data_IF_789320609598
#
_entry.id   IF_789320609598
#
_cell.length_a   1.000
_cell.length_b   1.000
_cell.length_c   1.000
_cell.angle_alpha   90.00
_cell.angle_beta   90.00
_cell.angle_gamma   90.00
#
_symmetry.space_group_name_H-M   'P 1'
#
loop_
_entity.id
_entity.type
_entity.pdbx_description
1 polymer ?
2 non-polymer ?
3 water ?
#
# COMPACT_ATOMS: atom_id res chain seq x y z
N UNK A 5 0.22 -9.56 9.70
CA UNK A 5 0.21 -9.50 8.25
C UNK A 5 0.64 -8.12 7.77
N UNK A 6 1.86 -8.05 7.22
CA UNK A 6 2.39 -6.77 6.75
C UNK A 6 1.47 -6.12 5.73
N UNK A 7 0.96 -6.91 4.77
CA UNK A 7 0.10 -6.36 3.74
C UNK A 7 -1.16 -5.75 4.33
N UNK A 8 -1.77 -6.42 5.32
CA UNK A 8 -2.96 -5.87 5.95
C UNK A 8 -2.66 -4.56 6.66
N UNK A 9 -1.51 -4.46 7.32
CA UNK A 9 -1.15 -3.21 7.98
C UNK A 9 -1.00 -2.09 6.96
N UNK A 10 -0.43 -2.39 5.79
CA UNK A 10 -0.32 -1.38 4.73
C UNK A 10 -1.70 -0.96 4.25
N UNK A 11 -2.60 -1.93 4.08
CA UNK A 11 -3.96 -1.60 3.66
C UNK A 11 -4.66 -0.71 4.68
N UNK A 12 -4.47 -0.98 5.98
CA UNK A 12 -5.11 -0.14 6.99
C UNK A 12 -4.64 1.31 6.93
N UNK A 13 -3.34 1.52 6.70
CA UNK A 13 -2.84 2.89 6.58
C UNK A 13 -3.49 3.58 5.40
N UNK A 14 -3.59 2.88 4.27
CA UNK A 14 -4.24 3.46 3.09
C UNK A 14 -5.71 3.76 3.36
N UNK A 15 -6.37 2.90 4.14
CA UNK A 15 -7.77 3.11 4.48
C UNK A 15 -7.95 4.38 5.33
N UNK A 16 -7.17 4.51 6.39
CA UNK A 16 -7.22 5.74 7.18
C UNK A 16 -6.85 6.94 6.33
N UNK A 17 -5.81 6.80 5.50
CA UNK A 17 -5.36 7.93 4.69
C UNK A 17 -6.45 8.37 3.71
N UNK A 18 -7.15 7.41 3.10
CA UNK A 18 -8.23 7.75 2.19
C UNK A 18 -9.37 8.44 2.93
N UNK A 19 -9.71 7.95 4.12
CA UNK A 19 -10.79 8.58 4.89
C UNK A 19 -10.47 10.03 5.20
N UNK A 20 -9.24 10.30 5.64
CA UNK A 20 -8.85 11.68 5.90
C UNK A 20 -8.93 12.54 4.64
N UNK A 21 -8.61 11.95 3.48
CA UNK A 21 -8.73 12.69 2.23
C UNK A 21 -10.19 13.03 1.93
N UNK A 22 -11.10 12.12 2.27
CA UNK A 22 -12.52 12.40 2.08
C UNK A 22 -12.96 13.54 2.98
N UNK A 23 -12.46 13.57 4.21
CA UNK A 23 -12.81 14.64 5.15
C UNK A 23 -12.26 15.98 4.65
N UNK A 24 -11.03 15.97 4.12
CA UNK A 24 -10.47 17.20 3.59
C UNK A 24 -11.27 17.71 2.40
N UNK A 25 -11.64 16.82 1.48
CA UNK A 25 -12.44 17.24 0.33
C UNK A 25 -13.80 17.77 0.77
N UNK A 26 -14.44 17.09 1.72
CA UNK A 26 -15.74 17.53 2.20
C UNK A 26 -15.63 18.87 2.94
N UNK A 27 -14.61 19.03 3.77
CA UNK A 27 -14.42 20.31 4.47
C UNK A 27 -14.11 21.42 3.48
N UNK A 28 -13.25 21.13 2.49
CA UNK A 28 -13.00 22.13 1.45
C UNK A 28 -14.28 22.49 0.71
N UNK A 29 -15.19 21.52 0.54
CA UNK A 29 -16.44 21.80 -0.17
C UNK A 29 -17.34 22.73 0.63
N UNK A 30 -17.43 22.52 1.95
CA UNK A 30 -18.29 23.36 2.77
C UNK A 30 -17.89 24.83 2.69
N UNK A 31 -16.59 25.10 2.64
CA UNK A 31 -16.13 26.48 2.48
C UNK A 31 -16.64 27.07 1.17
N UNK A 32 -16.56 26.30 0.08
CA UNK A 32 -16.99 26.78 -1.22
C UNK A 32 -18.46 27.17 -1.20
N UNK A 33 -19.34 26.27 -0.74
CA UNK A 33 -20.74 26.61 -0.59
C UNK A 33 -20.91 27.83 0.30
N UNK A 34 -20.13 27.90 1.39
CA UNK A 34 -20.22 29.03 2.31
C UNK A 34 -19.92 30.34 1.60
N UNK A 35 -18.81 30.39 0.86
CA UNK A 35 -18.40 31.60 0.14
C UNK A 35 -18.83 31.59 -1.32
N UNK A 36 -19.90 30.85 -1.64
CA UNK A 36 -20.38 30.77 -3.01
C UNK A 36 -21.79 31.29 -3.20
N UNK A 42 -23.69 24.68 -6.45
CA UNK A 42 -22.69 23.70 -6.85
C UNK A 42 -23.17 22.85 -8.01
N UNK A 43 -22.38 22.80 -9.08
CA UNK A 43 -22.76 21.98 -10.24
C UNK A 43 -23.04 20.53 -9.83
N UNK A 44 -24.04 19.93 -10.49
CA UNK A 44 -24.42 18.56 -10.18
C UNK A 44 -23.22 17.62 -10.27
N UNK A 45 -22.28 17.89 -11.19
CA UNK A 45 -21.06 17.10 -11.25
C UNK A 45 -20.45 16.94 -9.86
N UNK A 46 -20.40 18.04 -9.09
CA UNK A 46 -19.89 17.96 -7.72
C UNK A 46 -20.83 17.13 -6.87
N UNK A 47 -22.13 17.38 -6.97
CA UNK A 47 -23.10 16.71 -6.13
C UNK A 47 -23.09 15.20 -6.36
N UNK A 48 -23.08 14.79 -7.63
CA UNK A 48 -23.17 13.36 -7.95
C UNK A 48 -22.02 12.58 -7.31
N UNK A 49 -20.80 13.11 -7.39
CA UNK A 49 -19.65 12.44 -6.80
C UNK A 49 -19.79 12.28 -5.29
N UNK A 50 -20.31 13.32 -4.61
CA UNK A 50 -20.45 13.24 -3.16
C UNK A 50 -21.37 12.11 -2.73
N UNK A 51 -22.54 12.01 -3.36
CA UNK A 51 -23.46 10.93 -3.02
C UNK A 51 -22.86 9.57 -3.34
N UNK A 52 -22.12 9.47 -4.45
CA UNK A 52 -21.47 8.22 -4.81
C UNK A 52 -20.47 7.79 -3.75
N UNK A 53 -19.67 8.74 -3.25
CA UNK A 53 -18.63 8.44 -2.28
C UNK A 53 -19.22 7.97 -0.95
N UNK A 54 -20.21 8.68 -0.43
CA UNK A 54 -20.75 8.36 0.88
C UNK A 54 -21.35 6.95 0.89
N UNK A 55 -22.23 6.65 -0.07
CA UNK A 55 -22.87 5.34 -0.08
C UNK A 55 -21.84 4.22 -0.24
N UNK A 56 -20.82 4.44 -1.08
CA UNK A 56 -19.78 3.43 -1.25
C UNK A 56 -19.05 3.18 0.06
N UNK A 57 -18.64 4.25 0.74
CA UNK A 57 -17.89 4.11 1.98
C UNK A 57 -18.71 3.38 3.03
N UNK A 58 -20.00 3.69 3.14
CA UNK A 58 -20.84 2.99 4.12
C UNK A 58 -21.01 1.53 3.76
N UNK A 59 -21.16 1.22 2.47
CA UNK A 59 -21.33 -0.17 2.05
C UNK A 59 -20.05 -0.97 2.29
N UNK A 60 -18.92 -0.47 1.79
CA UNK A 60 -17.62 -1.12 1.97
C UNK A 60 -17.03 -0.76 3.34
N UNK A 61 -17.78 -1.14 4.38
CA UNK A 61 -17.40 -0.83 5.74
C UNK A 61 -16.04 -1.43 6.10
N UNK A 62 -15.79 -2.67 5.67
CA UNK A 62 -14.56 -3.36 6.02
C UNK A 62 -13.44 -3.15 5.02
N UNK A 63 -13.76 -2.92 3.76
CA UNK A 63 -12.76 -2.74 2.69
C UNK A 63 -13.07 -1.45 1.95
N UNK A 64 -12.75 -0.29 2.55
CA UNK A 64 -13.12 0.99 1.94
C UNK A 64 -12.32 1.32 0.68
N UNK A 65 -11.12 0.75 0.51
CA UNK A 65 -10.33 1.05 -0.68
C UNK A 65 -11.06 0.69 -1.96
N UNK A 66 -12.09 -0.16 -1.87
CA UNK A 66 -12.92 -0.45 -3.04
C UNK A 66 -13.53 0.83 -3.62
N UNK A 67 -13.52 1.94 -2.89
CA UNK A 67 -14.10 3.19 -3.33
C UNK A 67 -13.06 4.18 -3.83
N UNK A 68 -11.84 3.71 -4.15
CA UNK A 68 -10.80 4.63 -4.59
C UNK A 68 -11.25 5.44 -5.80
N UNK A 69 -11.98 4.81 -6.71
CA UNK A 69 -12.46 5.52 -7.89
C UNK A 69 -13.43 6.63 -7.50
N UNK A 70 -14.37 6.32 -6.60
CA UNK A 70 -15.31 7.33 -6.14
C UNK A 70 -14.60 8.45 -5.40
N UNK A 71 -13.65 8.09 -4.54
CA UNK A 71 -12.94 9.10 -3.74
C UNK A 71 -12.26 10.11 -4.64
N UNK A 72 -11.52 9.63 -5.64
CA UNK A 72 -10.85 10.55 -6.54
C UNK A 72 -11.85 11.37 -7.34
N UNK A 73 -12.93 10.73 -7.79
CA UNK A 73 -13.94 11.46 -8.52
C UNK A 73 -14.52 12.59 -7.68
N UNK A 74 -14.83 12.31 -6.41
CA UNK A 74 -15.32 13.36 -5.53
C UNK A 74 -14.26 14.43 -5.34
N UNK A 75 -13.02 14.02 -5.04
CA UNK A 75 -11.95 15.00 -4.85
C UNK A 75 -11.69 15.77 -6.14
N UNK A 76 -11.81 15.11 -7.28
CA UNK A 76 -11.64 15.80 -8.55
C UNK A 76 -12.77 16.81 -8.79
N UNK A 77 -14.01 16.44 -8.45
CA UNK A 77 -15.11 17.37 -8.59
C UNK A 77 -14.89 18.61 -7.74
N UNK A 78 -14.42 18.43 -6.50
CA UNK A 78 -14.16 19.57 -5.63
C UNK A 78 -13.01 20.40 -6.15
N UNK A 79 -11.96 19.77 -6.67
CA UNK A 79 -10.82 20.52 -7.18
C UNK A 79 -11.23 21.40 -8.36
N UNK A 80 -11.98 20.83 -9.31
CA UNK A 80 -12.47 21.61 -10.42
C UNK A 80 -13.36 22.75 -9.94
N UNK A 81 -14.16 22.50 -8.91
CA UNK A 81 -15.02 23.54 -8.36
C UNK A 81 -14.22 24.76 -7.94
N UNK A 82 -13.06 24.54 -7.31
CA UNK A 82 -12.20 25.62 -6.86
C UNK A 82 -11.68 26.44 -8.03
N UNK B 5 -1.67 3.15 17.86
CA UNK B 5 -1.98 2.00 17.03
C UNK B 5 -3.13 2.31 16.07
N UNK B 6 -3.53 1.31 15.28
CA UNK B 6 -4.61 1.48 14.33
C UNK B 6 -5.88 2.04 14.97
N UNK B 7 -6.25 1.53 16.15
CA UNK B 7 -7.47 2.01 16.80
C UNK B 7 -7.40 3.50 17.10
N UNK B 8 -6.26 3.98 17.61
CA UNK B 8 -6.13 5.41 17.88
C UNK B 8 -6.24 6.22 16.59
N UNK B 9 -5.67 5.71 15.50
CA UNK B 9 -5.76 6.40 14.23
C UNK B 9 -7.21 6.46 13.75
N UNK B 10 -7.96 5.37 13.92
CA UNK B 10 -9.37 5.37 13.56
C UNK B 10 -10.16 6.32 14.47
N UNK B 11 -9.82 6.34 15.77
CA UNK B 11 -10.51 7.23 16.69
C UNK B 11 -10.32 8.69 16.26
N UNK B 12 -9.08 9.05 15.93
CA UNK B 12 -8.77 10.41 15.50
C UNK B 12 -9.54 10.76 14.24
N UNK B 13 -9.68 9.82 13.30
CA UNK B 13 -10.46 10.09 12.11
C UNK B 13 -11.92 10.38 12.49
N UNK B 14 -12.46 9.58 13.41
CA UNK B 14 -13.83 9.82 13.87
C UNK B 14 -13.95 11.17 14.58
N UNK B 15 -12.92 11.58 15.30
CA UNK B 15 -12.97 12.86 16.03
C UNK B 15 -13.06 14.04 15.06
N UNK B 16 -12.14 14.10 14.10
CA UNK B 16 -12.18 15.18 13.12
C UNK B 16 -13.49 15.11 12.32
N UNK B 17 -13.93 13.90 11.98
CA UNK B 17 -15.18 13.75 11.24
C UNK B 17 -16.38 14.23 12.05
N UNK B 18 -16.40 13.94 13.35
CA UNK B 18 -17.51 14.41 14.17
C UNK B 18 -17.52 15.94 14.24
N UNK B 19 -16.35 16.56 14.41
CA UNK B 19 -16.28 18.01 14.43
C UNK B 19 -16.75 18.60 13.10
N UNK B 20 -16.34 17.99 11.99
CA UNK B 20 -16.84 18.42 10.69
C UNK B 20 -18.36 18.35 10.62
N UNK B 21 -18.95 17.29 11.19
CA UNK B 21 -20.39 17.11 11.16
C UNK B 21 -21.10 18.14 12.02
N UNK B 22 -20.52 18.50 13.17
CA UNK B 22 -21.12 19.53 14.01
C UNK B 22 -21.08 20.87 13.30
N UNK B 23 -19.99 21.16 12.61
CA UNK B 23 -19.86 22.41 11.87
C UNK B 23 -20.81 22.43 10.68
N UNK B 24 -20.97 21.30 10.00
CA UNK B 24 -21.89 21.24 8.87
C UNK B 24 -23.32 21.54 9.31
N UNK B 25 -23.80 20.81 10.31
CA UNK B 25 -25.14 21.06 10.83
C UNK B 25 -25.28 22.49 11.33
N UNK B 26 -24.27 23.00 12.03
CA UNK B 26 -24.35 24.35 12.56
C UNK B 26 -24.44 25.38 11.43
N UNK B 27 -23.66 25.19 10.37
CA UNK B 27 -23.75 26.08 9.21
C UNK B 27 -25.09 25.92 8.52
N UNK B 28 -25.58 24.68 8.38
CA UNK B 28 -26.87 24.46 7.78
C UNK B 28 -28.00 25.04 8.63
N UNK B 29 -27.85 25.02 9.95
CA UNK B 29 -28.88 25.57 10.83
C UNK B 29 -28.96 27.09 10.68
N UNK B 30 -27.80 27.76 10.68
CA UNK B 30 -27.79 29.20 10.44
C UNK B 30 -28.47 29.54 9.12
N UNK B 31 -28.06 28.87 8.03
CA UNK B 31 -28.68 29.11 6.74
C UNK B 31 -30.19 28.87 6.80
N UNK B 32 -30.61 27.87 7.56
CA UNK B 32 -32.05 27.61 7.70
C UNK B 32 -32.73 28.69 8.52
N UNK B 33 -32.10 29.12 9.62
CA UNK B 33 -32.64 30.22 10.41
C UNK B 33 -32.50 31.56 9.71
N UNK B 34 -31.76 31.63 8.61
CA UNK B 34 -31.69 32.82 7.77
C UNK B 34 -32.43 32.63 6.46
N UNK B 35 -33.33 31.65 6.39
CA UNK B 35 -34.09 31.39 5.18
C UNK B 35 -35.04 32.55 4.89
N UNK B 42 -37.64 28.33 15.20
CA UNK B 42 -36.61 27.75 16.05
C UNK B 42 -37.22 26.80 17.08
N UNK B 43 -37.58 25.60 16.62
CA UNK B 43 -38.17 24.62 17.53
C UNK B 43 -37.29 24.38 18.77
N UNK B 44 -37.96 24.20 19.91
CA UNK B 44 -37.25 23.94 21.16
C UNK B 44 -36.29 22.75 21.01
N UNK B 45 -36.75 21.68 20.36
CA UNK B 45 -35.91 20.50 20.18
C UNK B 45 -34.61 20.85 19.48
N UNK B 46 -34.69 21.69 18.44
CA UNK B 46 -33.49 22.02 17.66
C UNK B 46 -32.46 22.75 18.51
N UNK B 47 -32.90 23.79 19.23
CA UNK B 47 -31.95 24.58 20.01
C UNK B 47 -31.49 23.84 21.26
N UNK B 48 -32.37 23.05 21.87
CA UNK B 48 -31.96 22.23 23.02
C UNK B 48 -30.90 21.22 22.62
N UNK B 49 -31.10 20.55 21.48
CA UNK B 49 -30.09 19.61 21.00
C UNK B 49 -28.77 20.32 20.75
N UNK B 50 -28.83 21.54 20.21
CA UNK B 50 -27.62 22.32 19.97
C UNK B 50 -26.88 22.59 21.28
N UNK B 51 -27.60 23.03 22.31
CA UNK B 51 -26.97 23.32 23.59
C UNK B 51 -26.33 22.07 24.20
N UNK B 52 -26.96 20.91 24.02
CA UNK B 52 -26.41 19.68 24.56
C UNK B 52 -25.05 19.38 23.93
N UNK B 53 -24.92 19.61 22.62
CA UNK B 53 -23.64 19.40 21.95
C UNK B 53 -22.59 20.37 22.48
N UNK B 54 -22.96 21.65 22.64
CA UNK B 54 -22.01 22.65 23.10
C UNK B 54 -21.50 22.30 24.49
N UNK B 55 -22.42 22.03 25.41
CA UNK B 55 -22.02 21.72 26.79
C UNK B 55 -21.18 20.44 26.85
N UNK B 56 -21.55 19.44 26.06
CA UNK B 56 -20.81 18.19 26.06
C UNK B 56 -19.38 18.38 25.55
N UNK B 57 -19.23 19.04 24.40
CA UNK B 57 -17.90 19.19 23.81
C UNK B 57 -16.95 19.97 24.71
N UNK B 58 -17.45 21.02 25.38
CA UNK B 58 -16.58 21.70 26.33
C UNK B 58 -16.46 20.93 27.65
N UNK B 59 -17.40 20.03 27.92
CA UNK B 59 -17.26 19.15 29.08
C UNK B 59 -16.24 18.05 28.79
N UNK B 60 -16.17 17.57 27.55
CA UNK B 60 -15.27 16.48 27.16
C UNK B 60 -14.41 16.89 25.95
N UNK B 61 -13.66 17.98 26.07
CA UNK B 61 -12.82 18.38 24.95
C UNK B 61 -11.77 17.31 24.65
N UNK B 62 -11.21 16.70 25.70
CA UNK B 62 -10.12 15.74 25.53
C UNK B 62 -10.60 14.45 24.85
N UNK B 63 -11.84 14.04 25.11
CA UNK B 63 -12.40 12.81 24.57
C UNK B 63 -13.74 13.13 23.90
N UNK B 64 -13.70 13.84 22.77
CA UNK B 64 -14.95 14.39 22.21
C UNK B 64 -15.96 13.32 21.83
N UNK B 65 -15.52 12.09 21.58
CA UNK B 65 -16.45 11.02 21.19
C UNK B 65 -17.52 10.77 22.26
N UNK B 66 -17.31 11.21 23.50
CA UNK B 66 -18.37 11.11 24.50
C UNK B 66 -19.64 11.81 24.06
N UNK B 67 -19.57 12.68 23.06
CA UNK B 67 -20.71 13.45 22.60
C UNK B 67 -21.32 12.88 21.33
N UNK B 68 -21.05 11.60 21.03
CA UNK B 68 -21.53 11.01 19.79
C UNK B 68 -23.04 11.10 19.67
N UNK B 69 -23.76 10.67 20.71
CA UNK B 69 -25.22 10.75 20.67
C UNK B 69 -25.69 12.19 20.56
N UNK B 70 -25.08 13.11 21.31
CA UNK B 70 -25.50 14.51 21.24
C UNK B 70 -25.34 15.05 19.83
N UNK B 71 -24.21 14.75 19.19
CA UNK B 71 -24.00 15.19 17.82
C UNK B 71 -25.06 14.60 16.90
N UNK B 72 -25.33 13.30 17.05
CA UNK B 72 -26.33 12.65 16.19
C UNK B 72 -27.71 13.27 16.37
N UNK B 73 -28.10 13.55 17.61
CA UNK B 73 -29.38 14.20 17.84
C UNK B 73 -29.41 15.59 17.20
N UNK B 74 -28.34 16.35 17.37
CA UNK B 74 -28.24 17.67 16.76
C UNK B 74 -28.32 17.60 15.24
N UNK B 75 -27.53 16.71 14.63
CA UNK B 75 -27.64 16.50 13.18
C UNK B 75 -29.06 16.09 12.78
N UNK B 76 -29.69 15.20 13.55
CA UNK B 76 -31.06 14.74 13.25
C UNK B 76 -32.07 15.86 13.33
N UNK B 77 -31.97 16.69 14.37
CA UNK B 77 -32.88 17.81 14.54
C UNK B 77 -32.78 18.77 13.37
N UNK B 78 -31.55 19.01 12.89
CA UNK B 78 -31.36 19.89 11.73
C UNK B 78 -31.99 19.27 10.49
N UNK B 79 -31.89 17.95 10.34
CA UNK B 79 -32.47 17.28 9.19
C UNK B 79 -33.98 17.45 9.16
N UNK B 80 -34.64 17.24 10.31
CA UNK B 80 -36.09 17.41 10.35
C UNK B 80 -36.47 18.86 10.08
N UNK B 81 -35.66 19.81 10.54
CA UNK B 81 -35.94 21.21 10.27
C UNK B 81 -35.93 21.49 8.78
N UNK B 82 -34.96 20.92 8.06
CA UNK B 82 -34.89 21.12 6.61
C UNK B 82 -36.11 20.52 5.92
N UNK B 83 -36.59 19.38 6.39
CA UNK B 83 -37.75 18.74 5.77
C UNK B 83 -38.98 19.64 5.88
N UNK B 84 -39.14 20.34 6.99
CA UNK B 84 -40.27 21.22 7.19
C UNK B 84 -41.54 20.47 7.58
N UNK C 4 -26.50 44.28 16.51
CA UNK C 4 -25.35 43.55 15.96
C UNK C 4 -25.77 42.20 15.41
N UNK C 5 -27.03 42.08 15.00
CA UNK C 5 -27.52 40.83 14.46
C UNK C 5 -26.81 40.47 13.16
N UNK C 6 -26.93 41.33 12.13
CA UNK C 6 -26.27 41.06 10.86
C UNK C 6 -24.77 40.85 11.10
N UNK C 7 -24.16 41.66 11.94
CA UNK C 7 -22.75 41.47 12.27
C UNK C 7 -22.54 40.11 12.93
N UNK C 8 -23.44 39.72 13.83
CA UNK C 8 -23.35 38.40 14.44
C UNK C 8 -23.48 37.31 13.39
N UNK C 9 -24.40 37.49 12.43
CA UNK C 9 -24.54 36.52 11.35
C UNK C 9 -23.27 36.48 10.50
N UNK C 10 -22.67 37.64 10.23
CA UNK C 10 -21.39 37.66 9.53
C UNK C 10 -20.31 37.02 10.40
N UNK C 11 -20.31 37.36 11.69
CA UNK C 11 -19.40 36.71 12.63
C UNK C 11 -19.60 35.20 12.61
N UNK C 12 -20.85 34.74 12.52
CA UNK C 12 -21.13 33.31 12.59
C UNK C 12 -20.58 32.57 11.38
N UNK C 13 -20.78 33.14 10.18
CA UNK C 13 -20.26 32.52 8.97
C UNK C 13 -18.73 32.50 8.99
N UNK C 14 -18.11 33.61 9.41
CA UNK C 14 -16.66 33.63 9.49
C UNK C 14 -16.16 32.59 10.49
N UNK C 15 -16.92 32.39 11.57
CA UNK C 15 -16.56 31.38 12.56
C UNK C 15 -16.64 29.97 11.97
N UNK C 16 -17.67 29.71 11.16
CA UNK C 16 -17.76 28.44 10.46
C UNK C 16 -16.59 28.28 9.49
N UNK C 17 -16.27 29.34 8.75
CA UNK C 17 -15.18 29.29 7.80
C UNK C 17 -13.86 28.95 8.49
N UNK C 18 -13.60 29.58 9.64
CA UNK C 18 -12.36 29.31 10.37
C UNK C 18 -12.34 27.87 10.88
N UNK C 19 -13.46 27.38 11.39
CA UNK C 19 -13.52 25.99 11.85
C UNK C 19 -13.24 25.02 10.70
N UNK C 20 -13.91 25.23 9.56
CA UNK C 20 -13.64 24.41 8.38
C UNK C 20 -12.17 24.47 7.98
N UNK C 21 -11.49 25.58 8.26
CA UNK C 21 -10.07 25.68 7.96
C UNK C 21 -9.24 24.87 8.96
N UNK C 22 -9.64 24.87 10.22
CA UNK C 22 -8.96 24.06 11.23
C UNK C 22 -9.13 22.58 10.93
N UNK C 23 -10.32 22.17 10.47
CA UNK C 23 -10.56 20.76 10.17
C UNK C 23 -9.66 20.29 9.03
N UNK C 24 -9.55 21.09 7.98
CA UNK C 24 -8.69 20.72 6.85
C UNK C 24 -7.25 20.54 7.32
N UNK C 25 -6.72 21.52 8.05
CA UNK C 25 -5.34 21.41 8.51
C UNK C 25 -5.16 20.21 9.43
N UNK C 26 -6.11 19.96 10.31
CA UNK C 26 -6.00 18.83 11.22
C UNK C 26 -6.06 17.50 10.46
N UNK C 27 -6.97 17.39 9.49
CA UNK C 27 -7.05 16.18 8.68
C UNK C 27 -5.79 16.01 7.82
N UNK C 28 -5.29 17.11 7.26
CA UNK C 28 -4.05 17.03 6.50
C UNK C 28 -2.87 16.68 7.39
N UNK C 29 -2.82 17.23 8.60
CA UNK C 29 -1.75 16.90 9.54
C UNK C 29 -1.75 15.41 9.85
N UNK C 30 -2.93 14.86 10.15
CA UNK C 30 -3.02 13.43 10.45
C UNK C 30 -2.49 12.60 9.29
N UNK C 31 -2.94 12.90 8.07
CA UNK C 31 -2.48 12.16 6.91
C UNK C 31 -0.96 12.25 6.77
N UNK C 32 -0.43 13.47 6.77
CA UNK C 32 1.01 13.65 6.64
C UNK C 32 1.76 12.86 7.71
N UNK C 33 1.19 12.76 8.92
CA UNK C 33 1.88 12.07 10.01
C UNK C 33 1.87 10.56 9.81
N UNK C 34 0.81 10.03 9.19
CA UNK C 34 0.78 8.59 8.93
C UNK C 34 1.84 8.19 7.92
N UNK C 35 2.10 9.06 6.94
CA UNK C 35 3.07 8.73 5.90
C UNK C 35 4.49 8.70 6.44
N UNK C 36 4.78 9.48 7.47
CA UNK C 36 6.07 9.44 8.11
C UNK C 36 6.29 8.17 8.91
N UNK C 42 8.09 14.29 13.19
CA UNK C 42 7.22 15.45 13.04
C UNK C 42 7.81 16.67 13.77
N UNK C 43 7.95 17.78 13.06
CA UNK C 43 8.51 18.99 13.67
C UNK C 43 7.75 19.38 14.93
N UNK C 44 8.50 19.86 15.93
CA UNK C 44 7.88 20.33 17.15
C UNK C 44 7.06 21.59 16.91
N UNK C 45 7.45 22.39 15.92
CA UNK C 45 6.72 23.62 15.62
C UNK C 45 5.25 23.33 15.30
N UNK C 46 5.00 22.28 14.52
CA UNK C 46 3.63 21.96 14.14
C UNK C 46 2.81 21.58 15.37
N UNK C 47 3.41 20.81 16.28
CA UNK C 47 2.70 20.46 17.51
C UNK C 47 2.48 21.68 18.39
N UNK C 48 3.44 22.59 18.44
CA UNK C 48 3.26 23.82 19.21
C UNK C 48 2.14 24.66 18.63
N UNK C 49 2.13 24.82 17.30
CA UNK C 49 1.05 25.55 16.66
C UNK C 49 -0.29 24.86 16.90
N UNK C 50 -0.32 23.53 16.82
CA UNK C 50 -1.55 22.79 17.08
C UNK C 50 -2.02 23.00 18.52
N UNK C 51 -1.09 22.90 19.48
CA UNK C 51 -1.46 23.10 20.88
C UNK C 51 -1.99 24.51 21.11
N UNK C 52 -1.41 25.51 20.45
CA UNK C 52 -1.90 26.87 20.60
C UNK C 52 -3.33 27.01 20.11
N UNK C 53 -3.66 26.38 18.97
CA UNK C 53 -5.02 26.46 18.46
C UNK C 53 -5.99 25.79 19.42
N UNK C 54 -5.65 24.57 19.87
CA UNK C 54 -6.54 23.85 20.77
C UNK C 54 -6.70 24.59 22.08
N UNK C 55 -5.60 25.10 22.65
CA UNK C 55 -5.70 25.84 23.90
C UNK C 55 -6.48 27.14 23.71
N UNK C 56 -6.24 27.85 22.60
CA UNK C 56 -6.94 29.10 22.37
C UNK C 56 -8.43 28.85 22.18
N UNK C 57 -8.79 27.87 21.35
CA UNK C 57 -10.20 27.59 21.10
C UNK C 57 -10.94 27.22 22.38
N UNK C 58 -10.27 26.48 23.28
CA UNK C 58 -10.84 26.26 24.61
C UNK C 58 -11.01 27.58 25.35
N UNK C 59 -9.96 28.42 25.31
CA UNK C 59 -10.02 29.70 26.02
C UNK C 59 -11.13 30.58 25.50
N UNK C 60 -11.38 30.55 24.19
CA UNK C 60 -12.36 31.44 23.57
C UNK C 60 -13.56 30.67 23.03
N UNK C 61 -14.27 29.99 23.92
CA UNK C 61 -15.45 29.23 23.53
C UNK C 61 -16.49 30.13 22.88
N UNK C 62 -16.79 31.27 23.52
CA UNK C 62 -17.86 32.13 23.02
C UNK C 62 -17.47 32.80 21.70
N UNK C 63 -16.22 33.22 21.57
CA UNK C 63 -15.75 33.97 20.41
C UNK C 63 -14.44 33.36 19.91
N UNK C 64 -14.53 32.36 19.02
CA UNK C 64 -13.29 31.71 18.54
C UNK C 64 -12.47 32.58 17.59
N UNK C 65 -13.06 33.58 16.94
CA UNK C 65 -12.27 34.41 16.02
C UNK C 65 -11.10 35.08 16.71
N UNK C 66 -11.13 35.20 18.04
CA UNK C 66 -9.97 35.70 18.76
C UNK C 66 -8.74 34.84 18.51
N UNK C 67 -8.91 33.63 17.97
CA UNK C 67 -7.83 32.70 17.67
C UNK C 67 -7.47 32.69 16.19
N UNK C 68 -7.83 33.74 15.45
CA UNK C 68 -7.52 33.78 14.03
C UNK C 68 -6.01 33.69 13.79
N UNK C 69 -5.22 34.33 14.66
CA UNK C 69 -3.77 34.24 14.54
C UNK C 69 -3.29 32.80 14.76
N UNK C 70 -3.81 32.13 15.77
CA UNK C 70 -3.44 30.74 16.02
C UNK C 70 -3.84 29.84 14.85
N UNK C 71 -5.04 30.04 14.30
CA UNK C 71 -5.47 29.22 13.16
C UNK C 71 -4.49 29.38 11.99
N UNK C 72 -4.13 30.63 11.67
CA UNK C 72 -3.23 30.86 10.55
C UNK C 72 -1.86 30.25 10.79
N UNK C 73 -1.31 30.38 12.01
CA UNK C 73 -0.01 29.78 12.31
C UNK C 73 -0.06 28.26 12.17
N UNK C 74 -1.10 27.64 12.73
CA UNK C 74 -1.25 26.19 12.60
C UNK C 74 -1.42 25.80 11.13
N UNK C 75 -2.23 26.55 10.39
CA UNK C 75 -2.44 26.27 8.97
C UNK C 75 -1.16 26.46 8.18
N UNK C 76 -0.30 27.38 8.60
CA UNK C 76 0.93 27.63 7.85
C UNK C 76 1.97 26.55 8.14
N UNK C 77 2.07 26.09 9.39
CA UNK C 77 2.97 24.99 9.70
C UNK C 77 2.61 23.73 8.93
N UNK C 78 1.32 23.43 8.80
CA UNK C 78 0.90 22.26 8.04
C UNK C 78 1.30 22.40 6.58
N UNK C 79 1.18 23.61 6.02
CA UNK C 79 1.57 23.82 4.64
C UNK C 79 3.07 23.59 4.46
N UNK C 80 3.87 24.04 5.41
CA UNK C 80 5.32 23.85 5.30
C UNK C 80 5.69 22.38 5.31
N UNK C 81 4.86 21.52 5.91
CA UNK C 81 5.10 20.08 5.86
C UNK C 81 4.68 19.49 4.52
N UNK C 82 3.56 19.96 3.97
CA UNK C 82 3.05 19.42 2.71
C UNK C 82 4.01 19.65 1.56
N UNK C 83 4.78 20.74 1.59
CA UNK C 83 5.71 21.06 0.51
C UNK C 83 6.73 19.94 0.32
N UNK D 5 5.90 10.85 -4.81
CA UNK D 5 5.37 11.16 -3.49
C UNK D 5 5.27 9.90 -2.62
N UNK D 6 4.65 10.05 -1.45
CA UNK D 6 4.57 8.92 -0.52
C UNK D 6 3.76 7.77 -1.10
N UNK D 7 2.62 8.08 -1.72
CA UNK D 7 1.79 7.03 -2.30
C UNK D 7 2.55 6.28 -3.39
N UNK D 8 3.29 6.99 -4.23
CA UNK D 8 4.06 6.33 -5.29
C UNK D 8 5.10 5.40 -4.69
N UNK D 9 5.76 5.82 -3.61
CA UNK D 9 6.74 4.95 -2.96
C UNK D 9 6.08 3.70 -2.40
N UNK D 10 4.87 3.84 -1.85
CA UNK D 10 4.15 2.67 -1.35
C UNK D 10 3.82 1.72 -2.50
N UNK D 11 3.35 2.26 -3.62
CA UNK D 11 3.05 1.42 -4.77
C UNK D 11 4.31 0.71 -5.28
N UNK D 12 5.42 1.45 -5.40
CA UNK D 12 6.65 0.81 -5.87
C UNK D 12 7.07 -0.36 -4.99
N UNK D 13 6.96 -0.19 -3.66
CA UNK D 13 7.30 -1.29 -2.77
C UNK D 13 6.38 -2.47 -3.01
N UNK D 14 5.09 -2.22 -3.15
CA UNK D 14 4.14 -3.29 -3.44
C UNK D 14 4.42 -3.94 -4.78
N UNK D 15 4.87 -3.15 -5.76
CA UNK D 15 5.18 -3.69 -7.08
C UNK D 15 6.35 -4.67 -7.01
N UNK D 16 7.42 -4.28 -6.31
CA UNK D 16 8.55 -5.19 -6.12
C UNK D 16 8.12 -6.41 -5.34
N UNK D 17 7.29 -6.20 -4.31
CA UNK D 17 6.86 -7.32 -3.47
C UNK D 17 6.04 -8.31 -4.28
N UNK D 18 5.16 -7.83 -5.15
CA UNK D 18 4.38 -8.74 -6.00
C UNK D 18 5.28 -9.50 -6.95
N UNK D 19 6.28 -8.83 -7.52
CA UNK D 19 7.20 -9.52 -8.43
C UNK D 19 7.93 -10.64 -7.71
N UNK D 20 8.40 -10.39 -6.48
CA UNK D 20 9.08 -11.43 -5.72
C UNK D 20 8.15 -12.59 -5.40
N UNK D 21 6.86 -12.33 -5.18
CA UNK D 21 5.93 -13.42 -4.93
C UNK D 21 5.69 -14.23 -6.19
N UNK D 22 5.68 -13.59 -7.36
CA UNK D 22 5.56 -14.32 -8.61
C UNK D 22 6.75 -15.23 -8.81
N UNK D 23 7.94 -14.75 -8.46
CA UNK D 23 9.16 -15.56 -8.60
C UNK D 23 9.12 -16.74 -7.65
N UNK D 24 8.72 -16.52 -6.40
CA UNK D 24 8.62 -17.62 -5.44
C UNK D 24 7.61 -18.66 -5.90
N UNK D 25 6.47 -18.21 -6.44
CA UNK D 25 5.48 -19.16 -6.94
C UNK D 25 6.03 -19.96 -8.12
N UNK D 26 6.73 -19.29 -9.04
CA UNK D 26 7.31 -19.99 -10.18
C UNK D 26 8.40 -20.95 -9.75
N UNK D 27 9.25 -20.53 -8.81
CA UNK D 27 10.30 -21.42 -8.32
C UNK D 27 9.71 -22.63 -7.62
N UNK D 28 8.58 -22.44 -6.92
CA UNK D 28 7.89 -23.58 -6.34
C UNK D 28 7.36 -24.51 -7.43
N UNK D 29 6.71 -23.94 -8.44
CA UNK D 29 6.15 -24.74 -9.52
C UNK D 29 7.23 -25.56 -10.22
N UNK D 30 8.41 -24.97 -10.42
CA UNK D 30 9.51 -25.71 -11.04
C UNK D 30 9.94 -26.87 -10.15
N UNK D 31 9.93 -26.67 -8.83
CA UNK D 31 10.33 -27.72 -7.92
C UNK D 31 9.33 -28.88 -7.93
N UNK D 32 8.03 -28.56 -7.86
CA UNK D 32 7.02 -29.61 -7.87
C UNK D 32 7.05 -30.39 -9.18
N UNK D 33 7.16 -29.68 -10.31
CA UNK D 33 7.25 -30.37 -11.59
C UNK D 33 8.46 -31.29 -11.63
N UNK D 34 9.57 -30.89 -11.01
CA UNK D 34 10.76 -31.73 -10.96
C UNK D 34 10.49 -33.03 -10.21
N UNK D 35 9.51 -33.03 -9.32
CA UNK D 35 9.21 -34.19 -8.49
C UNK D 35 8.19 -35.14 -9.09
N UNK D 36 7.37 -34.67 -10.03
CA UNK D 36 6.26 -35.48 -10.51
C UNK D 36 6.30 -35.86 -11.97
N UNK D 42 1.60 -31.09 -14.84
CA UNK D 42 0.94 -29.94 -14.21
C UNK D 42 -0.48 -29.76 -14.74
N UNK D 43 -1.45 -29.70 -13.82
CA UNK D 43 -2.85 -29.53 -14.24
C UNK D 43 -3.06 -28.34 -15.16
N UNK D 44 -4.13 -28.39 -15.96
CA UNK D 44 -4.48 -27.26 -16.81
C UNK D 44 -4.77 -26.02 -15.97
N UNK D 45 -5.39 -26.20 -14.81
CA UNK D 45 -5.69 -25.06 -13.94
C UNK D 45 -4.42 -24.30 -13.58
N UNK D 46 -3.35 -25.02 -13.21
CA UNK D 46 -2.11 -24.35 -12.84
C UNK D 46 -1.53 -23.64 -14.05
N UNK D 47 -1.53 -24.30 -15.21
CA UNK D 47 -0.98 -23.70 -16.41
C UNK D 47 -1.75 -22.46 -16.83
N UNK D 48 -3.08 -22.52 -16.76
CA UNK D 48 -3.89 -21.37 -17.14
C UNK D 48 -3.57 -20.16 -16.27
N UNK D 49 -3.48 -20.37 -14.95
CA UNK D 49 -3.11 -19.27 -14.06
C UNK D 49 -1.73 -18.73 -14.39
N UNK D 50 -0.78 -19.62 -14.69
CA UNK D 50 0.56 -19.17 -15.05
C UNK D 50 0.53 -18.31 -16.31
N UNK D 51 -0.16 -18.80 -17.35
CA UNK D 51 -0.28 -18.03 -18.58
C UNK D 51 -1.06 -16.74 -18.32
N UNK D 52 -2.06 -16.80 -17.44
CA UNK D 52 -2.82 -15.61 -17.11
C UNK D 52 -1.94 -14.55 -16.46
N UNK D 53 -1.02 -14.98 -15.59
CA UNK D 53 -0.12 -14.02 -14.95
C UNK D 53 0.79 -13.38 -16.00
N UNK D 54 1.36 -14.20 -16.89
CA UNK D 54 2.25 -13.67 -17.93
C UNK D 54 1.48 -12.72 -18.85
N UNK D 55 0.25 -13.09 -19.22
CA UNK D 55 -0.54 -12.25 -20.12
C UNK D 55 -0.81 -10.89 -19.49
N UNK D 56 -1.20 -10.89 -18.21
CA UNK D 56 -1.55 -9.63 -17.55
C UNK D 56 -0.33 -8.73 -17.40
N UNK D 57 0.78 -9.29 -16.92
CA UNK D 57 1.97 -8.49 -16.68
C UNK D 57 2.49 -7.86 -17.97
N UNK D 58 2.27 -8.51 -19.11
CA UNK D 58 2.55 -7.86 -20.39
C UNK D 58 1.62 -6.67 -20.61
N UNK D 59 0.33 -6.86 -20.36
CA UNK D 59 -0.68 -5.84 -20.67
C UNK D 59 -0.60 -4.66 -19.71
N UNK D 60 -0.11 -4.89 -18.50
CA UNK D 60 0.01 -3.80 -17.53
C UNK D 60 1.46 -3.62 -17.14
N UNK D 61 2.31 -3.36 -18.14
CA UNK D 61 3.73 -3.20 -17.91
C UNK D 61 4.02 -2.03 -16.95
N UNK D 62 3.30 -0.92 -17.15
CA UNK D 62 3.54 0.27 -16.33
C UNK D 62 3.06 0.08 -14.90
N UNK D 63 1.88 -0.51 -14.72
CA UNK D 63 1.27 -0.70 -13.41
C UNK D 63 0.99 -2.18 -13.19
N UNK D 64 1.97 -2.93 -12.67
CA UNK D 64 1.76 -4.38 -12.52
C UNK D 64 0.79 -4.76 -11.41
N UNK D 65 0.56 -3.88 -10.42
CA UNK D 65 -0.40 -4.21 -9.37
C UNK D 65 -1.79 -4.46 -9.92
N UNK D 66 -2.06 -3.99 -11.14
CA UNK D 66 -3.32 -4.30 -11.80
C UNK D 66 -3.53 -5.81 -11.95
N UNK D 67 -2.47 -6.61 -11.78
CA UNK D 67 -2.54 -8.05 -11.90
C UNK D 67 -2.55 -8.76 -10.55
N UNK D 68 -2.90 -8.05 -9.47
CA UNK D 68 -2.86 -8.66 -8.14
C UNK D 68 -3.75 -9.90 -8.07
N UNK D 69 -4.92 -9.85 -8.72
CA UNK D 69 -5.82 -10.99 -8.69
C UNK D 69 -5.20 -12.19 -9.40
N UNK D 70 -4.61 -11.97 -10.57
CA UNK D 70 -3.98 -13.06 -11.32
C UNK D 70 -2.81 -13.64 -10.53
N UNK D 71 -1.98 -12.79 -9.94
CA UNK D 71 -0.83 -13.27 -9.17
C UNK D 71 -1.30 -14.15 -8.01
N UNK D 72 -2.29 -13.67 -7.24
CA UNK D 72 -2.78 -14.44 -6.10
C UNK D 72 -3.41 -15.75 -6.56
N UNK D 73 -4.16 -15.73 -7.65
CA UNK D 73 -4.76 -16.96 -8.17
C UNK D 73 -3.68 -17.94 -8.58
N UNK D 74 -2.64 -17.46 -9.28
CA UNK D 74 -1.54 -18.35 -9.66
C UNK D 74 -0.85 -18.93 -8.44
N UNK D 75 -0.67 -18.11 -7.40
CA UNK D 75 -0.08 -18.61 -6.17
C UNK D 75 -0.97 -19.66 -5.52
N UNK D 76 -2.30 -19.51 -5.64
CA UNK D 76 -3.21 -20.52 -5.11
C UNK D 76 -3.12 -21.81 -5.90
N UNK D 77 -3.04 -21.71 -7.23
CA UNK D 77 -2.91 -22.92 -8.04
C UNK D 77 -1.65 -23.69 -7.67
N UNK D 78 -0.54 -22.98 -7.47
CA UNK D 78 0.69 -23.64 -7.03
C UNK D 78 0.53 -24.19 -5.62
N UNK D 79 -0.16 -23.45 -4.75
CA UNK D 79 -0.36 -23.92 -3.39
C UNK D 79 -1.18 -25.20 -3.37
N UNK D 80 -2.19 -25.30 -4.22
CA UNK D 80 -2.98 -26.53 -4.29
C UNK D 80 -2.11 -27.71 -4.70
N UNK D 81 -1.23 -27.51 -5.68
CA UNK D 81 -0.36 -28.59 -6.14
C UNK D 81 0.50 -29.12 -4.99
N UNK D 82 1.03 -28.23 -4.15
CA UNK D 82 1.87 -28.67 -3.06
C UNK D 82 1.10 -29.55 -2.09
N UNK D 83 -0.12 -29.17 -1.75
CA UNK D 83 -0.96 -30.03 -0.92
C UNK D 83 -1.33 -31.32 -1.66
N UNK D 84 -1.49 -31.24 -2.99
CA UNK D 84 -1.86 -32.43 -3.74
C UNK D 84 -0.78 -33.49 -3.71
N UNK D 85 0.48 -33.07 -3.90
CA UNK D 85 1.64 -33.97 -3.85
C UNK D 85 1.36 -35.35 -4.45
N UNK E 5 18.02 1.83 -2.67
CA UNK E 5 16.94 2.60 -3.29
C UNK E 5 16.13 1.72 -4.25
N UNK E 6 15.08 2.32 -4.82
CA UNK E 6 14.21 1.58 -5.73
C UNK E 6 14.98 0.87 -6.84
N UNK E 7 15.96 1.56 -7.43
CA UNK E 7 16.74 0.96 -8.51
C UNK E 7 17.46 -0.29 -8.03
N UNK E 8 18.07 -0.25 -6.84
CA UNK E 8 18.74 -1.43 -6.32
C UNK E 8 17.75 -2.55 -6.06
N UNK E 9 16.56 -2.22 -5.55
CA UNK E 9 15.54 -3.24 -5.30
C UNK E 9 15.11 -3.91 -6.60
N UNK E 10 14.94 -3.12 -7.67
CA UNK E 10 14.56 -3.69 -8.96
C UNK E 10 15.67 -4.57 -9.51
N UNK E 11 16.93 -4.11 -9.41
CA UNK E 11 18.05 -4.91 -9.89
C UNK E 11 18.07 -6.29 -9.23
N UNK E 12 17.96 -6.31 -7.90
CA UNK E 12 17.93 -7.57 -7.16
C UNK E 12 16.80 -8.47 -7.64
N UNK E 13 15.63 -7.87 -7.92
CA UNK E 13 14.53 -8.66 -8.47
C UNK E 13 14.92 -9.24 -9.83
N UNK E 14 15.57 -8.42 -10.67
CA UNK E 14 16.04 -8.91 -11.95
C UNK E 14 17.10 -9.99 -11.79
N UNK E 15 17.96 -9.85 -10.78
CA UNK E 15 18.99 -10.86 -10.56
C UNK E 15 18.38 -12.20 -10.16
N UNK E 16 17.39 -12.19 -9.25
CA UNK E 16 16.75 -13.43 -8.84
C UNK E 16 16.03 -14.06 -10.02
N UNK E 17 15.35 -13.25 -10.83
CA UNK E 17 14.57 -13.79 -11.94
C UNK E 17 15.49 -14.38 -13.02
N UNK E 18 16.62 -13.72 -13.30
CA UNK E 18 17.55 -14.27 -14.28
C UNK E 18 18.06 -15.63 -13.83
N UNK E 19 18.38 -15.78 -12.54
CA UNK E 19 18.82 -17.06 -12.04
C UNK E 19 17.74 -18.12 -12.21
N UNK E 20 16.49 -17.77 -11.89
CA UNK E 20 15.40 -18.72 -12.10
C UNK E 20 15.25 -19.07 -13.57
N UNK E 21 15.41 -18.09 -14.46
CA UNK E 21 15.30 -18.36 -15.89
C UNK E 21 16.41 -19.28 -16.36
N UNK E 22 17.62 -19.13 -15.82
CA UNK E 22 18.70 -20.02 -16.18
C UNK E 22 18.40 -21.44 -15.71
N UNK E 23 17.86 -21.57 -14.49
CA UNK E 23 17.52 -22.88 -13.96
C UNK E 23 16.37 -23.51 -14.74
N UNK E 24 15.38 -22.70 -15.13
CA UNK E 24 14.24 -23.20 -15.87
C UNK E 24 14.66 -23.81 -17.19
N UNK E 25 15.51 -23.09 -17.94
CA UNK E 25 16.01 -23.61 -19.21
C UNK E 25 16.93 -24.80 -18.98
N UNK E 26 17.78 -24.74 -17.96
CA UNK E 26 18.70 -25.85 -17.69
C UNK E 26 17.93 -27.11 -17.33
N UNK E 27 16.89 -26.99 -16.50
CA UNK E 27 16.06 -28.16 -16.21
C UNK E 27 15.29 -28.61 -17.44
N UNK E 28 14.79 -27.66 -18.23
CA UNK E 28 14.12 -28.00 -19.48
C UNK E 28 15.09 -28.68 -20.45
N UNK E 29 16.33 -28.22 -20.50
CA UNK E 29 17.31 -28.82 -21.40
C UNK E 29 17.57 -30.28 -21.04
N UNK E 30 17.68 -30.58 -19.74
CA UNK E 30 17.85 -31.96 -19.31
C UNK E 30 16.62 -32.80 -19.66
N UNK E 31 15.43 -32.25 -19.43
CA UNK E 31 14.20 -32.99 -19.73
C UNK E 31 14.10 -33.33 -21.21
N UNK E 32 14.50 -32.41 -22.09
CA UNK E 32 14.45 -32.68 -23.52
C UNK E 32 15.44 -33.78 -23.91
N UNK E 33 16.69 -33.65 -23.45
CA UNK E 33 17.70 -34.65 -23.79
C UNK E 33 17.35 -36.02 -23.23
N UNK E 34 16.60 -36.07 -22.13
CA UNK E 34 16.23 -37.34 -21.52
C UNK E 34 14.96 -37.94 -22.11
N UNK E 35 14.18 -37.16 -22.84
CA UNK E 35 13.08 -37.75 -23.60
C UNK E 35 13.61 -38.55 -24.78
N UNK E 36 14.64 -38.05 -25.45
CA UNK E 36 15.26 -38.76 -26.55
C UNK E 36 16.12 -39.91 -26.10
N UNK E 42 23.21 -33.20 -27.76
CA UNK E 42 22.61 -31.87 -27.85
C UNK E 42 23.27 -31.03 -28.95
N UNK E 43 22.44 -30.35 -29.74
CA UNK E 43 22.98 -29.53 -30.83
C UNK E 43 24.07 -28.59 -30.34
N UNK E 44 25.04 -28.33 -31.22
CA UNK E 44 26.19 -27.50 -30.86
C UNK E 44 25.75 -26.09 -30.49
N UNK E 45 24.81 -25.53 -31.25
CA UNK E 45 24.34 -24.18 -30.95
C UNK E 45 23.82 -24.08 -29.52
N UNK E 46 23.02 -25.07 -29.09
CA UNK E 46 22.45 -25.04 -27.75
C UNK E 46 23.54 -25.17 -26.69
N UNK E 47 24.62 -25.90 -26.98
CA UNK E 47 25.61 -26.19 -25.95
C UNK E 47 26.60 -25.05 -25.78
N UNK E 48 27.03 -24.42 -26.88
CA UNK E 48 27.93 -23.27 -26.77
C UNK E 48 27.25 -22.14 -26.02
N UNK E 49 25.99 -21.86 -26.33
CA UNK E 49 25.26 -20.83 -25.59
C UNK E 49 25.18 -21.19 -24.12
N UNK E 50 24.98 -22.47 -23.81
CA UNK E 50 24.98 -22.93 -22.43
C UNK E 50 26.32 -22.67 -21.77
N UNK E 51 27.41 -23.04 -22.47
CA UNK E 51 28.74 -22.80 -21.92
C UNK E 51 29.03 -21.32 -21.79
N UNK E 52 28.53 -20.50 -22.73
CA UNK E 52 28.71 -19.06 -22.64
C UNK E 52 28.05 -18.51 -21.38
N UNK E 53 26.88 -19.02 -21.02
CA UNK E 53 26.22 -18.58 -19.80
C UNK E 53 27.07 -18.92 -18.58
N UNK E 54 27.61 -20.14 -18.54
CA UNK E 54 28.41 -20.57 -17.39
C UNK E 54 29.63 -19.67 -17.23
N UNK E 55 30.41 -19.52 -18.30
CA UNK E 55 31.61 -18.70 -18.21
C UNK E 55 31.28 -17.27 -17.80
N UNK E 56 30.20 -16.70 -18.36
CA UNK E 56 29.84 -15.33 -17.99
C UNK E 56 29.46 -15.25 -16.52
N UNK E 57 28.57 -16.14 -16.05
CA UNK E 57 28.18 -16.12 -14.65
C UNK E 57 29.36 -16.43 -13.75
N UNK E 58 30.33 -17.22 -14.24
CA UNK E 58 31.53 -17.49 -13.47
C UNK E 58 32.39 -16.23 -13.33
N UNK E 59 32.46 -15.43 -14.40
CA UNK E 59 33.30 -14.24 -14.44
C UNK E 59 32.60 -13.05 -13.80
N UNK E 60 31.29 -12.93 -13.99
CA UNK E 60 30.53 -11.82 -13.44
C UNK E 60 29.63 -12.29 -12.30
N UNK E 61 30.22 -12.92 -11.29
CA UNK E 61 29.44 -13.42 -10.17
C UNK E 61 28.77 -12.28 -9.40
N UNK E 62 29.51 -11.22 -9.10
CA UNK E 62 28.99 -10.15 -8.24
C UNK E 62 27.97 -9.29 -8.97
N UNK E 63 28.04 -9.20 -10.29
CA UNK E 63 27.12 -8.39 -11.09
C UNK E 63 26.57 -9.25 -12.23
N UNK E 64 25.70 -10.20 -11.91
CA UNK E 64 25.31 -11.21 -12.91
C UNK E 64 24.55 -10.65 -14.10
N UNK E 65 23.92 -9.48 -13.97
CA UNK E 65 23.16 -8.94 -15.09
C UNK E 65 24.03 -8.70 -16.32
N UNK E 66 25.36 -8.66 -16.16
CA UNK E 66 26.24 -8.60 -17.32
C UNK E 66 26.01 -9.74 -18.30
N UNK E 67 25.31 -10.79 -17.87
CA UNK E 67 25.08 -11.97 -18.71
C UNK E 67 23.68 -11.97 -19.31
N UNK E 68 23.05 -10.80 -19.42
CA UNK E 68 21.69 -10.73 -19.94
C UNK E 68 21.61 -11.36 -21.33
N UNK E 69 22.51 -10.96 -22.22
CA UNK E 69 22.48 -11.50 -23.58
C UNK E 69 22.74 -13.00 -23.59
N UNK E 70 23.72 -13.46 -22.82
CA UNK E 70 24.03 -14.88 -22.78
C UNK E 70 22.84 -15.69 -22.25
N UNK E 71 22.21 -15.21 -21.17
CA UNK E 71 21.04 -15.89 -20.64
C UNK E 71 19.93 -15.92 -21.69
N UNK E 72 19.68 -14.79 -22.34
CA UNK E 72 18.62 -14.72 -23.34
C UNK E 72 18.90 -15.68 -24.50
N UNK E 73 20.15 -15.74 -24.95
CA UNK E 73 20.51 -16.66 -26.03
C UNK E 73 20.32 -18.11 -25.59
N UNK E 74 20.78 -18.45 -24.38
CA UNK E 74 20.61 -19.81 -23.87
C UNK E 74 19.13 -20.17 -23.75
N UNK E 75 18.33 -19.26 -23.19
CA UNK E 75 16.88 -19.49 -23.13
C UNK E 75 16.31 -19.75 -24.51
N UNK E 76 16.72 -18.95 -25.49
CA UNK E 76 16.13 -19.04 -26.81
C UNK E 76 16.55 -20.33 -27.51
N UNK E 77 17.82 -20.72 -27.33
CA UNK E 77 18.29 -21.99 -27.88
C UNK E 77 17.48 -23.16 -27.34
N UNK E 78 17.16 -23.14 -26.04
CA UNK E 78 16.35 -24.19 -25.44
C UNK E 78 14.95 -24.19 -26.05
N UNK E 79 14.40 -23.00 -26.32
CA UNK E 79 13.08 -22.92 -26.93
C UNK E 79 13.07 -23.58 -28.30
N UNK E 80 14.07 -23.28 -29.13
CA UNK E 80 14.10 -23.84 -30.48
C UNK E 80 13.98 -25.35 -30.46
N UNK E 81 14.72 -26.01 -29.56
CA UNK E 81 14.68 -27.47 -29.50
C UNK E 81 13.31 -27.97 -29.04
N UNK E 82 12.72 -27.29 -28.05
CA UNK E 82 11.42 -27.68 -27.53
C UNK E 82 10.34 -27.57 -28.58
N UNK F 4 28.72 -42.41 -13.12
CA UNK F 4 27.71 -43.05 -13.97
C UNK F 4 26.85 -42.01 -14.66
N UNK F 5 26.31 -42.37 -15.83
CA UNK F 5 25.42 -41.47 -16.55
C UNK F 5 24.13 -41.25 -15.76
N UNK F 6 23.45 -42.34 -15.39
CA UNK F 6 22.24 -42.22 -14.59
C UNK F 6 22.52 -41.48 -13.29
N UNK F 7 23.64 -41.82 -12.63
CA UNK F 7 23.99 -41.11 -11.40
C UNK F 7 24.21 -39.63 -11.68
N UNK F 8 24.87 -39.30 -12.80
CA UNK F 8 25.06 -37.91 -13.16
C UNK F 8 23.71 -37.23 -13.41
N UNK F 9 22.78 -37.92 -14.08
CA UNK F 9 21.47 -37.34 -14.33
C UNK F 9 20.72 -37.11 -13.02
N UNK F 10 20.81 -38.07 -12.10
CA UNK F 10 20.21 -37.87 -10.78
C UNK F 10 20.95 -36.75 -10.05
N UNK F 11 22.28 -36.75 -10.13
CA UNK F 11 23.07 -35.64 -9.63
C UNK F 11 22.58 -34.31 -10.20
N UNK F 12 22.27 -34.28 -11.49
CA UNK F 12 21.91 -33.03 -12.14
C UNK F 12 20.55 -32.52 -11.65
N UNK F 13 19.58 -33.44 -11.51
CA UNK F 13 18.26 -33.05 -11.03
C UNK F 13 18.32 -32.55 -9.59
N UNK F 14 19.07 -33.23 -8.73
CA UNK F 14 19.21 -32.76 -7.36
C UNK F 14 19.87 -31.39 -7.33
N UNK F 15 20.81 -31.15 -8.26
CA UNK F 15 21.45 -29.84 -8.33
C UNK F 15 20.45 -28.75 -8.69
N UNK F 16 19.55 -29.05 -9.63
CA UNK F 16 18.50 -28.10 -9.98
C UNK F 16 17.59 -27.85 -8.78
N UNK F 17 17.15 -28.93 -8.12
CA UNK F 17 16.28 -28.78 -6.96
C UNK F 17 16.90 -27.89 -5.90
N UNK F 18 18.20 -28.04 -5.66
CA UNK F 18 18.88 -27.19 -4.69
C UNK F 18 18.88 -25.74 -5.13
N UNK F 19 19.15 -25.49 -6.41
CA UNK F 19 19.14 -24.13 -6.92
C UNK F 19 17.77 -23.48 -6.75
N UNK F 20 16.70 -24.21 -7.10
CA UNK F 20 15.35 -23.70 -6.91
C UNK F 20 15.05 -23.44 -5.44
N UNK F 21 15.70 -24.19 -4.54
CA UNK F 21 15.56 -23.92 -3.11
C UNK F 21 16.31 -22.65 -2.72
N UNK F 22 17.48 -22.41 -3.31
CA UNK F 22 18.22 -21.19 -3.04
C UNK F 22 17.45 -19.97 -3.56
N UNK F 23 16.83 -20.09 -4.73
CA UNK F 23 16.07 -18.96 -5.28
C UNK F 23 14.88 -18.63 -4.40
N UNK F 24 14.19 -19.64 -3.88
CA UNK F 24 13.04 -19.38 -3.02
C UNK F 24 13.46 -18.64 -1.76
N UNK F 25 14.52 -19.12 -1.09
CA UNK F 25 14.99 -18.45 0.11
C UNK F 25 15.45 -17.03 -0.17
N UNK F 26 16.17 -16.83 -1.28
CA UNK F 26 16.64 -15.49 -1.63
C UNK F 26 15.48 -14.56 -1.96
N UNK F 27 14.48 -15.06 -2.70
CA UNK F 27 13.32 -14.23 -3.01
C UNK F 27 12.53 -13.91 -1.74
N UNK F 28 12.33 -14.91 -0.88
CA UNK F 28 11.63 -14.65 0.38
C UNK F 28 12.40 -13.68 1.25
N UNK F 29 13.73 -13.80 1.28
CA UNK F 29 14.55 -12.89 2.08
C UNK F 29 14.33 -11.44 1.65
N UNK F 30 14.35 -11.19 0.35
CA UNK F 30 14.15 -9.83 -0.15
C UNK F 30 12.78 -9.30 0.26
N UNK F 31 11.73 -10.10 0.07
CA UNK F 31 10.39 -9.70 0.48
C UNK F 31 10.38 -9.26 1.93
N UNK F 32 10.92 -10.10 2.82
CA UNK F 32 10.92 -9.78 4.24
C UNK F 32 11.73 -8.52 4.52
N UNK F 33 12.82 -8.30 3.77
CA UNK F 33 13.55 -7.05 3.91
C UNK F 33 12.68 -5.87 3.54
N UNK F 34 11.90 -5.99 2.46
CA UNK F 34 11.01 -4.91 2.06
C UNK F 34 9.99 -4.58 3.15
N UNK F 35 9.50 -5.61 3.86
CA UNK F 35 8.46 -5.39 4.85
C UNK F 35 9.00 -4.74 6.11
N UNK F 36 10.29 -4.94 6.41
CA UNK F 36 10.91 -4.29 7.56
C UNK F 36 11.05 -2.79 7.37
N UNK F 42 19.03 -6.60 7.91
CA UNK F 42 18.58 -7.88 8.44
C UNK F 42 19.57 -8.42 9.47
N UNK F 43 19.09 -9.33 10.33
CA UNK F 43 19.98 -9.89 11.36
C UNK F 43 21.26 -10.46 10.79
N UNK F 44 22.31 -10.52 11.63
CA UNK F 44 23.62 -10.95 11.16
C UNK F 44 23.62 -12.43 10.79
N UNK F 45 22.84 -13.25 11.49
CA UNK F 45 22.89 -14.69 11.24
C UNK F 45 22.48 -15.03 9.83
N UNK F 46 21.38 -14.44 9.34
CA UNK F 46 20.93 -14.71 7.99
C UNK F 46 21.94 -14.16 6.97
N UNK F 47 22.64 -13.07 7.31
CA UNK F 47 23.63 -12.53 6.39
C UNK F 47 24.86 -13.43 6.33
N UNK F 48 25.27 -13.99 7.46
CA UNK F 48 26.40 -14.94 7.46
C UNK F 48 26.04 -16.20 6.68
N UNK F 49 24.84 -16.73 6.91
CA UNK F 49 24.41 -17.90 6.15
C UNK F 49 24.32 -17.59 4.66
N UNK F 50 23.79 -16.41 4.32
CA UNK F 50 23.70 -16.01 2.92
C UNK F 50 25.09 -15.87 2.30
N UNK F 51 26.01 -15.21 3.00
CA UNK F 51 27.36 -15.07 2.47
C UNK F 51 28.05 -16.42 2.32
N UNK F 52 27.82 -17.33 3.27
CA UNK F 52 28.41 -18.66 3.17
C UNK F 52 27.87 -19.41 1.95
N UNK F 53 26.56 -19.28 1.69
CA UNK F 53 25.98 -19.95 0.52
C UNK F 53 26.59 -19.39 -0.76
N UNK F 54 26.70 -18.07 -0.85
CA UNK F 54 27.28 -17.45 -2.05
C UNK F 54 28.71 -17.91 -2.23
N UNK F 55 29.50 -17.83 -1.16
CA UNK F 55 30.90 -18.24 -1.22
C UNK F 55 31.03 -19.69 -1.65
N UNK F 56 30.16 -20.56 -1.15
CA UNK F 56 30.27 -21.99 -1.45
C UNK F 56 29.91 -22.28 -2.89
N UNK F 57 28.77 -21.76 -3.35
CA UNK F 57 28.32 -22.04 -4.71
C UNK F 57 29.32 -21.56 -5.76
N UNK F 58 30.07 -20.50 -5.46
CA UNK F 58 31.11 -20.06 -6.37
C UNK F 58 32.31 -21.00 -6.34
N UNK F 59 32.70 -21.45 -5.15
CA UNK F 59 33.85 -22.33 -5.03
C UNK F 59 33.59 -23.67 -5.71
N UNK F 60 32.46 -24.30 -5.39
CA UNK F 60 32.07 -25.58 -5.99
C UNK F 60 31.21 -25.34 -7.22
N UNK F 61 31.81 -24.62 -8.17
CA UNK F 61 31.12 -24.22 -9.39
C UNK F 61 30.63 -25.44 -10.18
N UNK F 62 31.43 -26.51 -10.21
CA UNK F 62 31.08 -27.68 -11.00
C UNK F 62 30.26 -28.71 -10.24
N UNK F 63 30.41 -28.77 -8.92
CA UNK F 63 29.65 -29.70 -8.07
C UNK F 63 29.00 -28.90 -6.95
N UNK F 64 27.83 -28.32 -7.21
CA UNK F 64 27.20 -27.46 -6.19
C UNK F 64 26.64 -28.22 -5.00
N UNK F 65 26.35 -29.52 -5.15
CA UNK F 65 25.80 -30.29 -4.04
C UNK F 65 26.72 -30.29 -2.83
N UNK F 66 28.00 -29.99 -3.01
CA UNK F 66 28.89 -29.82 -1.87
C UNK F 66 28.39 -28.76 -0.90
N UNK F 67 27.45 -27.92 -1.31
CA UNK F 67 26.91 -26.85 -0.49
C UNK F 67 25.55 -27.19 0.10
N UNK F 68 25.18 -28.47 0.14
CA UNK F 68 23.91 -28.85 0.73
C UNK F 68 23.76 -28.30 2.15
N UNK F 69 24.87 -28.28 2.89
CA UNK F 69 24.81 -27.82 4.28
C UNK F 69 24.60 -26.31 4.35
N UNK F 70 25.31 -25.55 3.50
CA UNK F 70 25.11 -24.11 3.46
C UNK F 70 23.69 -23.76 3.04
N UNK F 71 23.16 -24.45 2.03
CA UNK F 71 21.80 -24.19 1.55
C UNK F 71 20.80 -24.37 2.68
N UNK F 72 20.92 -25.49 3.42
CA UNK F 72 20.01 -25.72 4.54
C UNK F 72 20.17 -24.66 5.61
N UNK F 73 21.41 -24.25 5.91
CA UNK F 73 21.62 -23.19 6.89
C UNK F 73 20.97 -21.89 6.45
N UNK F 74 21.20 -21.49 5.19
CA UNK F 74 20.58 -20.28 4.68
C UNK F 74 19.07 -20.41 4.63
N UNK F 75 18.56 -21.63 4.41
CA UNK F 75 17.12 -21.83 4.31
C UNK F 75 16.46 -21.73 5.68
N UNK F 76 17.09 -22.30 6.70
CA UNK F 76 16.54 -22.20 8.06
C UNK F 76 16.56 -20.76 8.56
N UNK F 77 17.65 -20.04 8.27
CA UNK F 77 17.73 -18.64 8.72
C UNK F 77 16.59 -17.82 8.15
N UNK F 78 16.26 -18.01 6.87
CA UNK F 78 15.12 -17.30 6.30
C UNK F 78 13.82 -17.76 6.96
N UNK F 79 13.71 -19.05 7.27
CA UNK F 79 12.51 -19.55 7.92
C UNK F 79 12.33 -18.93 9.30
N UNK F 80 13.43 -18.73 10.03
CA UNK F 80 13.33 -18.10 11.35
C UNK F 80 12.72 -16.71 11.24
N UNK F 81 13.19 -15.92 10.27
CA UNK F 81 12.63 -14.58 10.07
C UNK F 81 11.15 -14.64 9.75
N UNK F 82 10.75 -15.61 8.92
CA UNK F 82 9.36 -15.74 8.52
C UNK F 82 8.45 -16.02 9.71
#
# INVERSE_FOLDING_TARGET
TLSRDWLAEVRKVLEVRQALEVIQAEARLQSLRLEGSGSRPLPESVEKARSEVVRCLREHDRRPLNCWQEVEAFKEEVRKLEKGWVDK
TLSRDWLAEVRKVLEVRQALEVIQAEARLQSLRLEGSGSRPLPESVEKARSEVVRCLREHDRRPLNCWQEVEAFKEEVRKLEKGWVDK
TLSRDWLAEVRKVLEVRQALEVIQAEARLQSLRLEGSGSRPLPESVEKARSEVVRCLREHDRRPLNCWQEVEAFKEEVRKLEKGWVDK
TLSRDWLAEVRKVLEVRQALEVIQAEARLQSLRLEGSGSRPLPESVEKARSEVVRCLREHDRRPLNCWQEVEAFKEEVRKLEKGWVDK
TLSRDWLAEVRKVLEVRQALEVIQAEARLQSLRLEGSGSRPLPESVEKARSEVVRCLREHDRRPLNCWQEVEAFKEEVRKLEKGWVDK
TLSRDWLAEVRKVLEVRQALEVIQAEARLQSLRLEGSGSRPLPESVEKARSEVVRCLREHDRRPLNCWQEVEAFKEEVRKLEKGWVDK
#
